data_IF_554350309029
#
_entry.id   IF_554350309029
#
_cell.length_a   1.000
_cell.length_b   1.000
_cell.length_c   1.000
_cell.angle_alpha   90.00
_cell.angle_beta   90.00
_cell.angle_gamma   90.00
#
_symmetry.space_group_name_H-M   'P 1'
#
loop_
_entity.id
_entity.type
_entity.pdbx_description
1 polymer ?
#
# COMPACT_ATOMS: atom_id res chain seq x y z
N UNK A 1 -2.53 -9.91 -3.97
CA UNK A 1 -2.50 -8.40 -3.87
C UNK A 1 -3.84 -7.57 -4.53
N UNK A 2 -3.09 -7.28 -5.93
CA UNK A 2 -4.04 -6.51 -6.59
C UNK A 2 -5.43 -6.83 -6.83
N UNK A 3 -5.70 -7.52 -7.23
CA UNK A 3 -7.02 -8.19 -6.79
C UNK A 3 -7.85 -8.12 -5.16
N UNK A 4 -7.19 -8.13 -4.20
CA UNK A 4 -8.06 -7.74 -3.10
C UNK A 4 -8.21 -6.40 -2.56
N UNK A 5 -7.38 -5.55 -3.45
CA UNK A 5 -7.41 -3.73 -3.84
C UNK A 5 -8.76 -3.72 -4.88
N UNK A 6 -8.44 -4.27 -5.69
CA UNK A 6 -9.69 -4.15 -6.61
C UNK A 6 -11.06 -4.51 -6.21
N UNK A 7 -10.72 -5.81 -5.25
CA UNK A 7 -12.51 -6.48 -4.77
C UNK A 7 -12.86 -5.16 -3.97
N UNK A 8 -11.74 -4.60 -2.58
CA UNK A 8 -12.20 -4.08 -1.65
C UNK A 8 -12.61 -2.64 -2.20
N UNK A 9 -12.30 -1.95 -3.65
CA UNK A 9 -12.56 -1.39 -4.14
C UNK A 9 -14.12 -1.42 -4.71
N UNK A 10 -14.20 -1.91 -4.88
CA UNK A 10 -15.37 -3.05 -5.58
C UNK A 10 -16.68 -3.41 -4.80
N UNK A 11 -16.26 -3.32 -3.62
CA UNK A 11 -17.29 -3.14 -2.25
C UNK A 11 -17.37 -1.97 -1.76
N UNK A 12 -16.49 -0.98 -2.13
CA UNK A 12 -17.22 0.37 -1.67
C UNK A 12 -16.45 0.60 0.02
N UNK A 13 -15.41 0.14 0.21
CA UNK A 13 -15.21 0.26 1.30
C UNK A 13 -14.61 1.99 1.99
N UNK A 14 -14.86 2.47 2.54
CA UNK A 14 -14.04 3.62 3.31
C UNK A 14 -12.95 3.66 3.55
N UNK A 15 -12.63 2.76 4.50
CA UNK A 15 -10.70 2.53 4.45
C UNK A 15 -9.97 1.16 4.38
N UNK A 16 -9.11 1.10 3.82
CA UNK A 16 -8.40 0.02 3.60
C UNK A 16 -7.16 -0.04 4.45
N UNK A 17 -7.06 -0.89 5.61
CA UNK A 17 -5.47 -1.26 6.00
C UNK A 17 -5.01 -2.73 5.59
N UNK A 18 -3.92 -2.16 5.71
CA UNK A 18 -2.81 -2.91 4.50
C UNK A 18 -1.76 -3.50 5.28
N UNK A 19 -1.58 -4.35 6.19
CA UNK A 19 -0.24 -4.61 7.12
C UNK A 19 0.88 -5.96 6.24
N UNK A 20 1.08 -5.47 5.06
CA UNK A 20 1.96 -6.43 4.12
C UNK A 20 3.38 -5.21 3.80
N UNK A 21 4.52 -6.64 3.79
CA UNK A 21 5.34 -5.73 2.73
C UNK A 21 6.21 -6.66 2.13
N UNK A 22 7.06 -6.42 1.43
CA UNK A 22 8.21 -6.92 0.36
C UNK A 22 9.37 -7.11 0.58
N UNK A 23 10.07 -7.80 0.76
CA UNK A 23 11.43 -7.85 1.08
C UNK A 23 12.40 -7.06 0.08
N UNK A 24 11.86 -6.86 -1.24
CA UNK A 24 12.64 -5.60 -1.92
C UNK A 24 12.18 -4.35 -2.27
N UNK A 25 13.39 -3.57 -2.50
CA UNK A 25 13.03 -2.31 -2.77
C UNK A 25 12.85 -2.30 -4.07
N UNK A 26 10.94 -2.28 -4.35
CA UNK A 26 10.34 -1.89 -5.59
C UNK A 26 10.48 -0.79 -5.89
N UNK A 27 10.54 0.02 -7.17
CA UNK A 27 10.50 0.98 -7.83
C UNK A 27 9.07 1.20 -7.50
N UNK A 28 8.17 2.38 -7.07
CA UNK A 28 6.84 2.36 -7.17
C UNK A 28 5.92 2.18 -7.84
N UNK A 29 6.10 2.17 -9.14
CA UNK A 29 5.32 1.69 -10.68
C UNK A 29 5.81 0.12 -11.10
N UNK A 30 6.49 -0.12 -9.80
CA UNK A 30 5.98 -2.05 -9.61
C UNK A 30 5.64 -2.33 -8.31
N UNK A 31 5.79 -1.50 -7.78
CA UNK A 31 5.05 -2.08 -5.82
C UNK A 31 3.54 -2.13 -6.01
N UNK A 32 2.98 -3.27 -5.98
CA UNK A 32 1.65 -3.86 -6.05
C UNK A 32 0.85 -2.86 -4.72
N UNK A 33 1.29 -2.61 -3.26
CA UNK A 33 1.12 -1.69 -2.65
C UNK A 33 0.97 -0.29 -3.34
N UNK A 34 1.77 0.41 -3.56
CA UNK A 34 1.19 1.55 -4.19
C UNK A 34 0.64 1.42 -5.38
N UNK A 35 0.60 0.71 -6.45
CA UNK A 35 -0.68 0.66 -7.16
C UNK A 35 -1.62 0.72 -6.90
N UNK A 36 -1.79 -0.39 -6.30
CA UNK A 36 -3.34 -0.81 -5.15
C UNK A 36 -3.84 0.84 -4.54
N UNK A 37 -3.00 1.26 -4.01
CA UNK A 37 -3.06 2.35 -2.99
C UNK A 37 -3.57 3.60 -4.39
N UNK A 38 -2.90 3.99 -4.84
CA UNK A 38 -3.05 4.83 -6.20
C UNK A 38 -4.84 4.37 -6.62
N UNK A 39 -5.12 3.19 -7.01
CA UNK A 39 -6.36 2.90 -7.39
C UNK A 39 -7.35 3.28 -6.58
N UNK A 40 -7.06 3.07 -5.05
CA UNK A 40 -8.18 3.19 -3.93
C UNK A 40 -8.51 4.66 -3.92
N UNK A 41 -7.25 5.53 -3.65
CA UNK A 41 -7.32 6.81 -3.71
C UNK A 41 -8.36 7.89 -5.00
N UNK A 42 -8.17 7.59 -6.18
CA UNK A 42 -8.93 7.65 -7.07
C UNK A 42 -10.23 7.12 -6.90
N UNK A 43 -10.94 6.48 -6.18
CA UNK A 43 -11.84 6.29 -5.57
C UNK A 43 -12.54 6.63 -3.98
N UNK A 44 -11.82 7.65 -3.72
CA UNK A 44 -11.39 8.14 -2.27
C UNK A 44 -11.73 7.70 -0.89
N UNK A 45 -10.69 5.96 -1.36
CA UNK A 45 -10.52 5.36 -0.40
C UNK A 45 -9.46 5.32 0.59
N UNK A 46 -9.59 6.03 1.56
CA UNK A 46 -8.60 6.05 2.54
C UNK A 46 -7.95 4.91 2.66
N UNK A 47 -5.93 4.54 2.29
CA UNK A 47 -5.27 3.29 2.75
C UNK A 47 -4.32 3.75 3.93
N UNK A 48 -4.48 3.26 4.85
CA UNK A 48 -3.12 2.33 5.80
C UNK A 48 -1.99 1.79 5.87
N UNK A 49 -0.85 2.35 5.24
CA UNK A 49 -0.11 0.88 5.20
C UNK A 49 1.27 0.50 6.27
N UNK A 50 1.39 -0.28 6.99
CA UNK A 50 2.62 -0.52 7.80
C UNK A 50 3.90 0.18 7.69
N UNK A 51 4.94 0.90 8.10
CA UNK A 51 6.07 1.17 7.71
C UNK A 51 7.53 0.30 7.72
N UNK A 52 6.89 -1.00 8.02
CA UNK A 52 7.97 -1.87 8.38
C UNK A 52 8.41 -1.91 9.56
N UNK A 53 8.84 -3.42 10.29
CA UNK A 53 10.00 -3.24 11.74
C UNK A 53 11.12 -3.41 11.21
N UNK A 54 11.89 -2.88 9.92
CA UNK A 54 13.24 -3.11 9.80
C UNK A 54 14.41 -1.88 10.18
N UNK A 55 13.66 -0.94 11.61
CA UNK A 55 14.85 -0.36 12.20
C UNK A 55 15.80 -0.67 12.77
N UNK A 56 16.11 -0.14 13.78
CA UNK A 56 16.75 1.42 13.35
C UNK A 56 17.52 1.83 12.54
N UNK A 57 17.94 1.50 11.75
CA UNK A 57 18.78 1.73 9.94
C UNK A 57 17.50 2.90 10.19
N UNK A 58 18.04 3.94 9.35
CA UNK A 58 17.81 5.46 9.05
C UNK A 58 17.59 4.98 7.53
N UNK A 59 16.20 5.55 6.71
CA UNK A 59 16.02 5.03 5.66
C UNK A 59 15.42 3.63 5.24
N UNK A 60 14.95 2.75 6.66
CA UNK A 60 14.02 1.38 6.89
C UNK A 60 12.59 1.41 6.55
N UNK A 61 11.95 2.93 6.37
CA UNK A 61 10.76 3.17 6.26
C UNK A 61 10.11 2.50 4.54
N UNK A 62 9.03 1.79 4.62
CA UNK A 62 9.00 1.72 3.07
C UNK A 62 7.52 1.90 3.25
N UNK A 63 6.67 1.76 1.52
CA UNK A 63 5.26 2.34 1.27
C UNK A 63 5.03 3.83 1.13
N UNK A 64 6.43 4.45 1.05
CA UNK A 64 6.15 6.33 1.20
C UNK A 64 5.44 7.15 -0.01
N UNK A 65 4.52 6.27 -0.85
CA UNK A 65 3.96 6.60 -1.85
C UNK A 65 3.55 7.83 -1.38
N UNK A 66 3.22 9.18 -1.97
CA UNK A 66 1.99 10.09 -1.96
C UNK A 66 0.89 9.60 -2.06
#
# INVERSE_FOLDING_TARGET
>A
MLSAFDDAIADGVDVLSVSLAFDDAINVTKDPIAIGNLRAVRRNILTFVAARNDGPVLGSVQHSAP
#
